data_IF_542450816006
#
_entry.id   IF_542450816006
#
_cell.length_a   1.000
_cell.length_b   1.000
_cell.length_c   1.000
_cell.angle_alpha   90.00
_cell.angle_beta   90.00
_cell.angle_gamma   90.00
#
_symmetry.space_group_name_H-M   'P 1'
#
loop_
_entity.id
_entity.type
_entity.pdbx_description
1 polymer ?
#
# COMPACT_ATOMS: atom_id res chain seq x y z
N UNK A 1 34.50 -40.82 65.54
CA UNK A 1 35.27 -40.07 64.29
C UNK A 1 34.07 -40.07 63.09
N UNK A 2 33.36 -38.65 63.13
CA UNK A 2 31.89 -38.15 61.98
C UNK A 2 33.30 -37.32 61.26
N UNK A 3 33.63 -37.45 60.18
CA UNK A 3 33.99 -36.29 59.08
C UNK A 3 32.77 -35.87 58.16
N UNK A 4 32.59 -34.30 58.94
CA UNK A 4 31.77 -33.44 58.32
C UNK A 4 32.02 -32.90 57.00
N UNK A 5 31.98 -33.64 56.05
CA UNK A 5 32.26 -33.50 54.18
C UNK A 5 31.21 -31.94 53.89
N UNK A 6 31.72 -31.21 54.25
CA UNK A 6 31.58 -29.43 54.03
C UNK A 6 31.08 -29.58 52.70
N UNK A 7 30.24 -29.36 51.73
CA UNK A 7 30.13 -29.64 50.24
C UNK A 7 30.00 -28.00 49.74
N UNK A 8 30.69 -27.59 49.13
CA UNK A 8 30.79 -26.16 48.68
C UNK A 8 28.79 -25.97 47.89
N UNK A 9 28.37 -24.63 48.09
CA UNK A 9 27.26 -24.48 47.31
C UNK A 9 27.47 -24.28 45.57
N UNK A 10 26.59 -25.37 45.77
CA UNK A 10 26.38 -25.86 44.00
C UNK A 10 26.57 -24.92 42.86
N UNK A 11 26.56 -23.21 43.48
CA UNK A 11 26.61 -22.16 42.47
C UNK A 11 27.93 -21.82 42.00
N UNK A 12 28.86 -22.25 43.24
CA UNK A 12 30.31 -22.11 43.12
C UNK A 12 30.78 -22.24 42.08
N UNK A 13 30.15 -23.69 41.57
CA UNK A 13 30.83 -25.00 40.31
C UNK A 13 30.65 -24.08 39.04
N UNK A 14 31.54 -24.39 37.70
CA UNK A 14 31.56 -23.31 36.95
C UNK A 14 30.44 -24.35 35.83
N UNK A 15 30.02 -25.82 36.01
CA UNK A 15 29.41 -26.44 35.71
C UNK A 15 28.00 -26.26 35.46
N UNK A 16 27.08 -25.43 36.25
CA UNK A 16 25.85 -25.31 35.99
C UNK A 16 25.94 -24.34 35.33
N UNK A 17 26.68 -23.15 35.34
CA UNK A 17 26.86 -21.91 34.52
C UNK A 17 26.60 -22.52 33.13
N UNK A 18 27.86 -23.16 32.78
CA UNK A 18 27.94 -23.67 31.42
C UNK A 18 26.70 -24.70 30.87
N UNK A 19 25.94 -24.83 31.73
CA UNK A 19 24.69 -25.86 31.34
C UNK A 19 23.23 -24.25 31.18
N UNK A 20 23.95 -23.40 31.67
CA UNK A 20 22.67 -22.45 31.22
C UNK A 20 23.42 -21.40 30.52
N UNK A 21 24.40 -21.90 29.94
CA UNK A 21 24.98 -20.80 28.98
C UNK A 21 24.18 -20.88 27.33
N UNK A 22 23.65 -22.11 27.50
CA UNK A 22 23.31 -22.70 25.87
C UNK A 22 21.80 -21.65 25.81
N UNK A 23 20.92 -22.34 27.25
CA UNK A 23 19.45 -21.77 26.72
C UNK A 23 19.24 -20.15 27.37
N UNK A 24 20.64 -19.53 28.25
CA UNK A 24 20.29 -17.85 27.87
C UNK A 24 20.92 -17.36 26.72
N UNK A 25 21.82 -17.90 26.15
CA UNK A 25 22.07 -17.43 24.37
C UNK A 25 20.92 -18.09 23.74
N UNK A 26 20.30 -19.00 23.49
CA UNK A 26 19.01 -19.09 23.06
C UNK A 26 17.73 -17.83 22.79
N UNK A 27 17.29 -17.54 24.53
CA UNK A 27 16.66 -16.32 25.02
C UNK A 27 17.29 -15.31 24.21
N UNK A 28 18.35 -14.34 24.25
CA UNK A 28 19.01 -13.97 24.00
C UNK A 28 18.55 -13.81 22.63
N UNK A 29 19.09 -14.58 21.78
CA UNK A 29 19.35 -14.80 20.00
C UNK A 29 17.78 -14.49 19.67
N UNK A 30 16.42 -15.36 21.10
CA UNK A 30 15.41 -15.21 19.95
C UNK A 30 14.63 -13.39 20.47
N UNK A 31 15.26 -12.98 21.17
CA UNK A 31 14.96 -11.60 21.44
C UNK A 31 15.61 -10.49 20.68
N UNK A 32 16.94 -10.71 20.18
CA UNK A 32 17.26 -9.81 19.14
C UNK A 32 16.18 -10.15 18.13
N UNK A 33 16.33 -11.43 17.42
CA UNK A 33 15.48 -11.89 16.12
C UNK A 33 14.07 -11.15 16.05
N UNK A 34 13.68 -10.98 17.02
CA UNK A 34 12.25 -10.45 17.36
C UNK A 34 12.11 -8.83 17.29
N UNK A 35 13.92 -8.00 17.26
CA UNK A 35 13.55 -6.69 16.99
C UNK A 35 13.98 -6.69 15.73
N UNK A 36 14.92 -7.44 15.17
CA UNK A 36 14.96 -7.53 13.77
C UNK A 36 14.10 -7.82 12.99
N UNK A 37 12.99 -8.65 12.87
CA UNK A 37 12.19 -8.65 12.46
C UNK A 37 10.81 -7.85 13.01
N UNK A 38 10.51 -6.96 13.77
CA UNK A 38 10.16 -6.09 13.72
C UNK A 38 10.59 -5.19 13.06
N UNK A 39 11.51 -4.52 12.76
CA UNK A 39 12.39 -3.56 11.91
C UNK A 39 12.51 -4.05 10.48
N UNK A 40 12.38 -5.43 9.77
CA UNK A 40 12.49 -5.90 8.68
C UNK A 40 11.01 -6.44 8.44
N UNK A 41 10.09 -6.30 9.30
CA UNK A 41 8.52 -6.76 8.81
C UNK A 41 8.26 -6.04 7.80
N UNK A 42 8.81 -6.00 6.26
CA UNK A 42 8.15 -5.91 5.06
C UNK A 42 7.02 -5.97 5.06
N UNK A 43 5.99 -5.17 4.69
CA UNK A 43 4.62 -5.41 4.56
C UNK A 43 4.44 -6.42 3.54
N UNK A 44 3.96 -7.48 4.23
CA UNK A 44 3.50 -8.75 3.29
C UNK A 44 2.66 -8.22 2.33
N UNK A 45 3.07 -8.05 1.56
CA UNK A 45 2.31 -7.39 -0.19
C UNK A 45 0.95 -8.60 0.12
N UNK A 46 -0.24 -8.08 0.33
CA UNK A 46 -1.12 -8.87 -0.14
C UNK A 46 -2.02 -9.70 0.35
N UNK A 47 -2.63 -9.18 1.82
CA UNK A 47 -4.03 -10.49 2.23
C UNK A 47 -4.69 -10.13 3.43
N UNK A 48 -3.71 -9.07 3.94
CA UNK A 48 -4.70 -8.63 4.72
C UNK A 48 -5.96 -7.36 4.21
N UNK A 49 -6.32 -7.71 3.03
CA UNK A 49 -7.27 -6.81 2.25
C UNK A 49 -8.85 -7.22 3.22
N UNK A 50 -9.24 -7.92 3.91
CA UNK A 50 -10.24 -8.41 4.23
C UNK A 50 -10.73 -8.30 5.84
N UNK A 51 -10.40 -7.74 6.57
CA UNK A 51 -9.85 -7.66 7.75
C UNK A 51 -11.17 -6.49 8.84
N UNK A 52 -11.21 -5.69 7.85
CA UNK A 52 -12.11 -4.43 8.31
C UNK A 52 -13.13 -3.68 7.55
N UNK A 53 -14.44 -4.87 8.16
CA UNK A 53 -15.73 -4.55 7.00
C UNK A 53 -16.21 -3.09 7.26
N UNK A 54 -15.97 -2.28 8.17
CA UNK A 54 -16.32 -0.81 8.03
C UNK A 54 -15.18 0.09 6.94
N UNK A 55 -14.39 -0.35 7.20
CA UNK A 55 -13.28 0.26 6.33
C UNK A 55 -13.56 -0.29 4.64
N UNK A 56 -13.41 -1.18 4.41
CA UNK A 56 -14.31 -1.80 3.07
C UNK A 56 -15.02 -1.52 2.78
N UNK A 57 -16.60 -1.32 3.03
CA UNK A 57 -17.30 -0.71 2.88
C UNK A 57 -17.58 0.45 2.17
N UNK A 58 -16.51 1.21 2.98
CA UNK A 58 -16.34 2.66 2.58
C UNK A 58 -15.80 2.78 1.17
N UNK A 59 -14.18 2.14 1.57
CA UNK A 59 -13.80 2.05 0.28
C UNK A 59 -14.29 1.66 -1.29
N UNK A 60 -15.35 0.19 -0.83
CA UNK A 60 -16.01 -0.63 -2.18
C UNK A 60 -17.12 0.56 -2.77
N UNK A 61 -17.53 1.38 -1.66
CA UNK A 61 -18.70 2.16 -2.54
C UNK A 61 -18.52 3.64 -2.87
N UNK A 62 -16.78 4.26 -2.94
CA UNK A 62 -16.19 4.75 -3.03
C UNK A 62 -16.03 4.24 -4.97
N UNK A 63 -15.51 3.47 -4.95
CA UNK A 63 -15.02 2.44 -6.17
C UNK A 63 -16.30 2.29 -6.94
N UNK A 64 -17.63 2.13 -6.39
CA UNK A 64 -18.25 1.77 -7.19
C UNK A 64 -19.24 3.14 -7.89
N UNK A 65 -18.80 4.02 -7.17
CA UNK A 65 -19.13 5.79 -7.19
C UNK A 65 -18.48 5.83 -8.22
N UNK A 66 -17.01 5.45 -8.59
CA UNK A 66 -15.87 5.51 -9.95
C UNK A 66 -16.93 4.92 -11.20
N UNK A 67 -17.14 3.91 -10.47
CA UNK A 67 -17.67 2.78 -12.14
C UNK A 67 -19.61 4.18 -12.13
N UNK A 68 -20.28 4.16 -11.49
CA UNK A 68 -21.69 4.92 -12.24
C UNK A 68 -21.02 6.35 -12.65
N UNK A 69 -20.18 7.06 -12.29
CA UNK A 69 -19.64 8.23 -13.02
C UNK A 69 -18.32 7.90 -14.14
N UNK A 70 -18.44 6.58 -14.48
CA UNK A 70 -17.74 6.65 -15.88
C UNK A 70 -16.25 7.01 -15.40
N UNK A 71 -15.80 7.43 -14.27
CA UNK A 71 -14.43 7.92 -14.19
C UNK A 71 -13.32 7.14 -14.59
N UNK A 72 -12.62 8.19 -15.59
CA UNK A 72 -11.26 7.71 -16.35
C UNK A 72 -10.42 9.03 -16.15
N UNK A 73 -9.02 8.08 -15.47
CA UNK A 73 -8.23 8.97 -15.64
C UNK A 73 -6.72 8.39 -16.28
N UNK A 74 -5.96 9.46 -16.81
CA UNK A 74 -4.69 9.22 -17.32
C UNK A 74 -3.73 10.28 -16.69
N UNK A 75 -3.06 9.53 -16.43
CA UNK A 75 -1.16 10.18 -15.33
C UNK A 75 -0.20 9.76 -16.41
N UNK A 76 0.23 11.07 -16.53
CA UNK A 76 1.61 11.57 -17.56
C UNK A 76 2.68 11.78 -16.09
N UNK A 77 3.66 10.78 -16.04
CA UNK A 77 4.26 11.35 -15.09
C UNK A 77 5.69 12.31 -15.92
N UNK A 78 6.35 13.05 -15.15
CA UNK A 78 7.46 13.70 -16.42
C UNK A 78 8.99 12.44 -16.46
N UNK A 79 9.71 12.85 -17.06
CA UNK A 79 11.00 12.00 -17.29
C UNK A 79 11.74 12.01 -16.25
N UNK A 80 12.05 12.70 -15.27
CA UNK A 80 12.21 13.02 -14.14
C UNK A 80 11.37 12.84 -12.77
N UNK A 81 10.86 12.42 -13.23
CA UNK A 81 9.53 11.27 -11.65
C UNK A 81 9.81 12.76 -10.57
N UNK A 82 9.74 14.02 -11.00
CA UNK A 82 8.98 14.93 -10.20
C UNK A 82 7.62 15.93 -10.00
N UNK A 83 6.75 15.50 -11.41
CA UNK A 83 5.63 16.16 -11.80
C UNK A 83 5.11 15.15 -12.57
N UNK A 84 3.54 15.57 -12.63
CA UNK A 84 2.62 14.48 -13.38
C UNK A 84 1.38 16.23 -14.32
N UNK A 85 1.18 15.11 -15.41
CA UNK A 85 -0.07 15.75 -15.86
C UNK A 85 -1.09 14.90 -15.70
N UNK A 86 -2.03 15.50 -14.85
CA UNK A 86 -3.50 14.22 -14.75
C UNK A 86 -4.74 14.75 -15.81
N UNK A 87 -5.28 13.54 -16.82
CA UNK A 87 -6.09 13.77 -17.34
C UNK A 87 -7.35 13.36 -16.34
N UNK A 88 -8.82 14.05 -15.85
CA UNK A 88 -9.67 13.67 -15.59
C UNK A 88 -11.20 13.41 -16.46
N UNK A 89 -11.10 12.25 -16.62
CA UNK A 89 -13.21 12.67 -17.27
C UNK A 89 -13.73 11.96 -16.63
N UNK A 90 -14.84 11.91 -16.98
CA UNK A 90 -16.07 11.25 -16.12
C UNK A 90 -17.29 12.63 -15.39
N UNK A 91 -18.24 11.96 -14.53
CA UNK A 91 -18.71 12.69 -14.16
C UNK A 91 -18.62 12.94 -12.60
N UNK A 92 -17.67 14.16 -12.66
CA UNK A 92 -17.36 14.81 -11.41
C UNK A 92 -17.36 16.44 -11.26
N UNK A 93 -17.41 16.65 -10.29
CA UNK A 93 -17.34 18.46 -9.85
C UNK A 93 -15.97 18.86 -10.16
N UNK A 94 -15.81 19.83 -10.79
CA UNK A 94 -14.48 20.74 -11.07
C UNK A 94 -13.97 21.62 -10.25
N UNK A 95 -14.69 21.80 -9.26
CA UNK A 95 -14.57 22.66 -7.79
C UNK A 95 -14.13 22.01 -6.80
N UNK A 96 -14.35 20.30 -7.08
CA UNK A 96 -13.86 19.88 -5.65
C UNK A 96 -12.45 19.12 -5.87
N UNK A 97 -11.87 19.70 -4.89
CA UNK A 97 -10.13 19.51 -4.61
C UNK A 97 -10.00 17.97 -5.16
N UNK A 98 -8.78 17.75 -6.03
CA UNK A 98 -8.24 16.33 -6.44
C UNK A 98 -7.37 15.82 -5.61
N UNK A 99 -6.80 14.90 -4.83
CA UNK A 99 -5.43 14.44 -4.96
C UNK A 99 -5.05 13.20 -5.50
N UNK A 100 -3.63 13.45 -6.22
CA UNK A 100 -2.96 11.96 -6.67
C UNK A 100 -1.95 11.54 -5.54
N UNK A 101 -2.12 10.52 -5.12
CA UNK A 101 -1.30 9.61 -4.06
C UNK A 101 -0.23 8.60 -4.79
N UNK A 102 0.79 8.70 -4.13
CA UNK A 102 1.95 7.86 -5.28
C UNK A 102 2.46 6.66 -4.02
N UNK A 103 1.85 5.46 -4.05
CA UNK A 103 2.00 4.88 -2.87
C UNK A 103 3.64 3.87 -3.46
N UNK A 104 4.46 3.67 -2.12
CA UNK A 104 5.69 3.27 -3.04
C UNK A 104 5.19 1.39 -2.70
N UNK A 105 5.63 0.21 -3.38
CA UNK A 105 4.96 -0.93 -3.09
C UNK A 105 5.47 -1.39 -1.70
N UNK A 106 6.46 -0.99 -0.71
CA UNK A 106 7.24 -1.49 0.62
C UNK A 106 7.59 -0.86 1.28
N UNK A 107 7.47 0.74 0.88
CA UNK A 107 8.27 1.91 1.86
C UNK A 107 7.00 2.91 1.91
N UNK A 108 6.23 2.86 3.05
CA UNK A 108 5.47 4.06 3.84
C UNK A 108 5.97 5.59 3.51
N UNK A 109 7.13 5.75 3.99
CA UNK A 109 7.82 6.75 4.42
C UNK A 109 8.19 7.33 3.16
N UNK A 110 8.32 6.82 2.06
CA UNK A 110 8.50 7.52 0.63
C UNK A 110 7.01 7.98 -0.28
N UNK A 111 5.57 7.51 0.57
CA UNK A 111 4.50 7.30 -0.37
C UNK A 111 4.10 9.38 -0.15
N UNK A 112 3.52 9.67 -1.23
CA UNK A 112 3.74 10.91 -1.48
C UNK A 112 1.72 11.54 -1.92
N UNK A 113 1.41 11.96 -1.67
CA UNK A 113 0.14 12.60 -1.39
C UNK A 113 0.30 14.17 -1.92
N UNK A 114 -0.42 14.31 -2.85
CA UNK A 114 0.00 15.44 -4.03
C UNK A 114 -1.46 15.93 -4.17
N UNK A 115 -1.82 17.56 -3.83
CA UNK A 115 -2.70 18.03 -4.84
C UNK A 115 -2.63 18.47 -6.02
N UNK A 116 -3.75 18.56 -6.77
CA UNK A 116 -4.15 18.43 -8.07
C UNK A 116 -4.58 20.00 -8.52
N UNK A 117 -3.57 20.91 -9.22
CA UNK A 117 -3.56 22.22 -9.63
C UNK A 117 -4.58 22.15 -10.84
N UNK A 118 -5.22 22.45 -11.25
CA UNK A 118 -6.03 22.55 -12.34
C UNK A 118 -5.20 23.65 -13.65
N UNK A 119 -5.26 22.83 -14.82
CA UNK A 119 -4.64 23.51 -16.20
C UNK A 119 -5.25 24.76 -16.22
N UNK A 120 -6.81 24.58 -16.68
CA UNK A 120 -7.98 25.14 -16.85
C UNK A 120 -9.40 25.37 -15.96
N UNK A 121 -10.02 26.28 -16.24
CA UNK A 121 -10.96 26.18 -15.21
C UNK A 121 -12.21 25.35 -15.85
N UNK A 122 -12.35 25.33 -17.22
CA UNK A 122 -13.17 24.27 -17.87
C UNK A 122 -12.67 22.79 -18.19
N UNK A 123 -13.79 22.45 -18.39
CA UNK A 123 -13.40 20.82 -19.25
C UNK A 123 -13.61 21.18 -20.67
N UNK A 124 -12.17 20.34 -20.96
CA UNK A 124 -12.23 20.03 -22.67
C UNK A 124 -11.62 19.15 -23.31
N UNK A 125 -12.80 19.15 -24.53
CA UNK A 125 -12.48 17.49 -25.10
C UNK A 125 -13.09 16.44 -24.33
N UNK A 126 -14.09 17.03 -23.01
CA UNK A 126 -14.45 15.83 -22.02
C UNK A 126 -13.79 15.38 -21.18
N UNK A 127 -12.44 16.15 -20.85
CA UNK A 127 -12.03 16.02 -19.96
C UNK A 127 -10.90 17.27 -19.24
N UNK A 128 -10.26 17.33 -17.94
CA UNK A 128 -10.11 18.26 -17.28
C UNK A 128 -8.57 18.22 -17.16
N UNK A 129 -7.59 18.90 -17.43
CA UNK A 129 -5.78 18.86 -17.26
C UNK A 129 -5.65 19.38 -15.83
N UNK A 130 -5.24 18.60 -15.06
CA UNK A 130 -4.87 19.27 -13.63
C UNK A 130 -2.66 18.75 -14.19
N UNK A 131 -2.11 19.66 -13.37
CA UNK A 131 -0.52 19.59 -12.61
C UNK A 131 -0.27 18.69 -11.21
N UNK A 132 0.70 18.65 -10.94
CA UNK A 132 0.64 17.76 -9.78
C UNK A 132 2.71 17.96 -9.49
N UNK A 133 3.08 18.82 -8.84
CA UNK A 133 4.44 18.67 -8.45
C UNK A 133 5.14 17.77 -7.23
N UNK A 134 6.05 17.36 -7.11
CA UNK A 134 6.44 16.31 -6.13
C UNK A 134 7.84 16.20 -5.66
N UNK A 135 7.96 15.66 -4.96
CA UNK A 135 9.28 14.95 -4.43
C UNK A 135 9.67 14.14 -5.81
N UNK A 136 10.93 13.72 -6.31
CA UNK A 136 11.65 12.89 -7.28
C UNK A 136 11.29 11.20 -6.49
N UNK A 137 10.98 10.70 -7.23
CA UNK A 137 10.03 9.34 -7.21
C UNK A 137 11.27 8.49 -6.87
N UNK A 138 11.76 7.68 -5.57
CA UNK A 138 12.81 6.69 -5.82
C UNK A 138 12.60 5.64 -6.55
N UNK A 139 13.90 4.97 -7.61
CA UNK A 139 13.98 4.50 -8.39
C UNK A 139 12.94 2.78 -7.93
N UNK A 140 12.40 2.38 -8.69
CA UNK A 140 11.78 1.25 -8.08
C UNK A 140 10.78 0.15 -9.35
N UNK A 141 10.44 -0.93 -9.18
CA UNK A 141 9.72 -1.39 -10.58
C UNK A 141 8.67 -1.02 -10.43
N UNK A 142 7.57 -0.66 -9.71
CA UNK A 142 6.03 -0.03 -9.98
C UNK A 142 6.44 0.47 -8.88
N UNK A 143 4.86 1.05 -9.11
CA UNK A 143 4.13 1.99 -7.81
C UNK A 143 3.05 1.95 -7.89
N UNK A 144 2.02 2.23 -6.76
CA UNK A 144 0.73 2.36 -6.82
C UNK A 144 0.15 3.60 -7.37
N UNK A 145 -0.76 4.15 -8.12
CA UNK A 145 -0.69 5.36 -8.54
C UNK A 145 -2.73 5.34 -8.22
N UNK A 146 -3.00 6.65 -7.46
CA UNK A 146 -4.22 6.33 -6.76
C UNK A 146 -5.09 8.29 -7.27
N UNK A 147 -5.82 8.48 -7.68
CA UNK A 147 -6.63 9.36 -7.85
C UNK A 147 -7.78 9.61 -6.62
N UNK A 148 -8.48 10.78 -6.39
CA UNK A 148 -9.20 10.62 -5.49
C UNK A 148 -10.00 12.23 -5.32
N UNK A 149 -10.91 12.26 -5.19
CA UNK A 149 -11.93 13.63 -4.50
C UNK A 149 -11.37 13.56 -2.83
N UNK A 150 -10.93 14.66 -2.17
CA UNK A 150 -11.11 15.02 -1.12
C UNK A 150 -12.59 14.87 -0.24
N UNK A 151 -13.15 14.80 -1.04
CA UNK A 151 -14.67 14.55 -0.17
C UNK A 151 -14.75 13.01 -0.10
N UNK A 152 -13.83 12.22 -0.56
CA UNK A 152 -14.04 10.97 -0.44
C UNK A 152 -14.84 10.23 -0.88
N UNK A 153 -15.69 11.04 -1.83
CA UNK A 153 -16.92 10.14 -2.96
C UNK A 153 -16.38 9.41 -4.13
N UNK A 154 -15.55 9.49 -4.64
CA UNK A 154 -15.00 8.35 -5.56
C UNK A 154 -13.23 8.22 -5.40
N UNK A 155 -12.84 7.10 -6.63
CA UNK A 155 -11.28 7.32 -6.14
C UNK A 155 -11.15 6.39 -7.82
N UNK A 156 -10.18 6.55 -8.13
CA UNK A 156 -9.55 5.29 -8.86
C UNK A 156 -8.23 4.73 -8.91
N UNK A 157 -7.73 3.67 -9.11
CA UNK A 157 -6.33 3.35 -8.85
C UNK A 157 -5.95 2.68 -9.99
N UNK A 158 -4.65 2.15 -9.95
CA UNK A 158 -3.76 1.46 -10.65
C UNK A 158 -2.46 1.68 -10.67
N UNK A 159 -2.13 0.06 -11.09
CA UNK A 159 -0.18 0.19 -10.50
C UNK A 159 -0.16 0.62 -12.21
N UNK A 160 1.34 1.64 -11.88
CA UNK A 160 2.02 1.66 -12.67
C UNK A 160 3.50 1.31 -12.85
N UNK A 161 3.84 0.16 -13.67
CA UNK A 161 4.94 -0.15 -14.08
C UNK A 161 5.73 0.53 -14.90
N UNK A 162 7.00 1.32 -14.20
CA UNK A 162 7.91 2.08 -14.71
C UNK A 162 8.59 1.44 -15.78
N UNK A 163 8.97 0.71 -16.18
CA UNK A 163 9.47 -0.05 -17.42
C UNK A 163 8.17 0.09 -18.68
N UNK A 164 7.22 0.09 -18.57
CA UNK A 164 6.37 -0.01 -19.50
C UNK A 164 5.75 1.72 -19.96
N UNK A 165 6.75 2.83 -19.02
CA UNK A 165 6.50 4.12 -19.95
C UNK A 165 6.03 4.90 -18.99
N UNK A 166 6.02 5.81 -19.08
CA UNK A 166 5.31 6.94 -18.06
C UNK A 166 3.92 7.55 -17.99
N UNK A 167 3.49 6.73 -18.87
CA UNK A 167 1.57 6.85 -18.79
C UNK A 167 1.12 6.05 -18.75
N UNK A 168 0.16 6.06 -17.55
CA UNK A 168 -0.96 5.03 -16.90
C UNK A 168 -2.87 5.63 -16.75
N UNK A 169 -3.25 4.72 -17.61
CA UNK A 169 -4.43 5.13 -16.97
C UNK A 169 -4.96 4.10 -15.70
N UNK A 170 -5.89 4.97 -14.85
CA UNK A 170 -6.40 4.53 -13.92
C UNK A 170 -7.75 4.36 -14.28
N UNK A 171 -8.39 2.95 -13.65
CA UNK A 171 -9.65 3.03 -14.02
C UNK A 171 -10.34 2.72 -12.40
N UNK A 172 -11.70 2.58 -12.68
CA UNK A 172 -12.34 2.29 -11.10
C UNK A 172 -12.00 0.98 -10.65
N UNK A 173 -11.94 -0.11 -9.83
CA UNK A 173 -11.56 -1.07 -9.37
C UNK A 173 -13.09 -1.92 -10.38
N UNK A 174 -13.38 -2.75 -10.87
CA UNK A 174 -14.17 -3.63 -11.53
C UNK A 174 -14.05 -4.75 -10.68
N UNK A 175 -13.14 -5.70 -10.58
CA UNK A 175 -12.82 -6.83 -10.12
C UNK A 175 -13.90 -7.47 -8.64
N UNK A 176 -14.50 -6.90 -8.62
CA UNK A 176 -15.53 -6.61 -7.41
C UNK A 176 -16.79 -7.12 -8.20
N UNK A 177 -16.98 -6.90 -9.14
CA UNK A 177 -18.60 -6.42 -10.50
C UNK A 177 -18.45 -8.05 -11.16
N UNK A 178 -17.14 -8.16 -11.90
CA UNK A 178 -17.25 -9.36 -12.59
C UNK A 178 -17.57 -10.63 -12.03
N UNK A 179 -16.73 -10.95 -10.92
CA UNK A 179 -17.46 -12.47 -10.61
C UNK A 179 -18.78 -12.54 -9.77
N UNK A 180 -19.46 -11.28 -9.37
CA UNK A 180 -21.21 -11.20 -9.43
C UNK A 180 -21.86 -11.76 -10.40
N UNK A 181 -21.41 -11.80 -11.99
CA UNK A 181 -22.12 -11.66 -13.25
C UNK A 181 -21.98 -13.18 -13.54
N UNK A 182 -20.77 -13.99 -13.18
CA UNK A 182 -20.69 -14.91 -13.96
C UNK A 182 -21.47 -15.97 -13.15
N UNK A 183 -22.64 -16.08 -13.24
CA UNK A 183 -23.50 -17.20 -13.01
C UNK A 183 -23.02 -18.83 -13.46
N UNK A 184 -23.32 -19.58 -12.51
CA UNK A 184 -22.97 -20.51 -13.46
C UNK A 184 -23.60 -21.01 -14.36
N UNK A 185 -22.57 -21.42 -15.82
CA UNK A 185 -23.21 -22.44 -16.65
C UNK A 185 -23.73 -23.54 -16.21
N UNK A 186 -25.22 -23.75 -16.61
CA UNK A 186 -25.72 -24.85 -16.20
C UNK A 186 -25.48 -25.94 -17.23
N UNK A 187 -24.91 -26.82 -16.55
CA UNK A 187 -23.90 -27.90 -17.31
C UNK A 187 -25.64 -28.70 -17.32
N UNK A 188 -26.25 -28.51 -18.20
CA UNK A 188 -27.66 -28.94 -18.43
C UNK A 188 -27.73 -29.63 -20.05
N UNK A 189 -27.65 -31.00 -19.92
CA UNK A 189 -28.14 -31.98 -20.96
C UNK A 189 -27.20 -31.97 -21.90
#
# INVERSE_FOLDING_TARGET
MSEQKQVKPWYKHIWPWVLMAGPIFVVIASVAMFFVAKEHATDLVTDDYYKDGKHIDIQLHRDEEAVKRHMQVQVLISPDKDAAKVFVSGEFDPKQPLNLLLMHPTKKSEDQTVKLHPVSAEIQNGRMEYEATFKPLPPTNHWYLRVEDTSGVWRVEDKWIVSQGNAINLTPMNKLFENANQKPKDSGQ
#
